data_IF_633649723149
#
_entry.id   IF_633649723149
#
_cell.length_a   1.000
_cell.length_b   1.000
_cell.length_c   1.000
_cell.angle_alpha   90.00
_cell.angle_beta   90.00
_cell.angle_gamma   90.00
#
_symmetry.space_group_name_H-M   'P 1'
#
loop_
_entity.id
_entity.type
_entity.pdbx_description
1 polymer ?
#
# COMPACT_ATOMS: atom_id res chain seq x y z
N UNK A 1 -55.46 20.21 25.62
CA UNK A 1 -54.37 19.43 25.03
C UNK A 1 -54.31 20.29 24.10
N UNK A 2 -52.38 20.16 24.63
CA UNK A 2 -51.37 20.74 23.24
C UNK A 2 -50.53 19.72 22.72
N UNK A 3 -50.94 19.47 21.72
CA UNK A 3 -49.92 18.25 20.51
C UNK A 3 -48.43 19.13 20.53
N UNK A 4 -47.62 18.50 21.35
CA UNK A 4 -45.89 17.72 21.33
C UNK A 4 -45.52 17.68 19.99
N UNK A 5 -45.07 18.30 18.98
CA UNK A 5 -44.59 17.72 17.91
C UNK A 5 -43.35 17.32 17.88
N UNK A 6 -42.93 15.99 17.99
CA UNK A 6 -41.66 15.70 18.43
C UNK A 6 -40.75 16.02 16.60
N UNK A 7 -40.04 16.57 16.76
CA UNK A 7 -39.14 16.99 15.75
C UNK A 7 -38.09 15.68 16.00
N UNK A 8 -38.05 14.48 15.29
CA UNK A 8 -36.82 14.09 15.17
C UNK A 8 -35.73 14.20 14.28
N UNK A 9 -35.37 14.77 14.74
CA UNK A 9 -33.64 14.78 14.04
C UNK A 9 -32.58 14.04 13.96
N UNK A 10 -32.57 13.57 12.97
CA UNK A 10 -31.62 12.57 12.54
C UNK A 10 -30.29 12.89 11.85
N UNK A 11 -29.74 13.27 13.32
CA UNK A 11 -28.71 13.69 12.84
C UNK A 11 -27.49 12.72 11.59
N UNK A 12 -27.33 13.13 10.48
CA UNK A 12 -26.68 12.37 9.76
C UNK A 12 -25.43 12.84 10.32
N UNK A 13 -24.65 12.28 10.58
CA UNK A 13 -23.15 11.91 11.27
C UNK A 13 -22.91 11.61 9.43
N UNK A 14 -21.72 12.36 8.73
CA UNK A 14 -20.99 11.94 8.07
C UNK A 14 -19.80 10.85 8.39
N UNK A 15 -19.83 9.89 7.82
CA UNK A 15 -18.93 9.10 7.98
C UNK A 15 -18.06 9.60 7.20
N UNK A 16 -17.27 10.24 7.69
CA UNK A 16 -15.53 10.15 7.75
C UNK A 16 -14.91 8.62 6.90
N UNK A 17 -14.78 8.66 5.80
CA UNK A 17 -14.48 7.86 4.70
C UNK A 17 -12.59 7.82 4.80
N UNK A 18 -12.42 7.42 6.22
CA UNK A 18 -11.15 7.58 6.32
C UNK A 18 -10.04 7.17 5.01
N UNK A 19 -9.50 8.03 4.75
CA UNK A 19 -8.47 7.49 2.53
C UNK A 19 -7.87 6.67 3.24
N UNK A 20 -7.47 5.85 2.94
CA UNK A 20 -6.45 4.75 3.37
C UNK A 20 -5.12 5.59 3.24
N UNK A 21 -4.35 5.52 4.08
CA UNK A 21 -2.92 6.03 4.21
C UNK A 21 -2.06 5.89 3.06
N UNK A 22 -2.01 4.68 2.37
CA UNK A 22 -1.30 4.30 1.15
C UNK A 22 -1.67 5.18 -0.16
N UNK A 23 -2.85 5.71 -0.17
CA UNK A 23 -3.16 6.63 -1.38
C UNK A 23 -2.00 7.99 -1.42
N UNK A 24 -1.52 7.84 -2.47
CA UNK A 24 -1.09 8.83 -2.97
C UNK A 24 0.60 9.16 -3.77
N UNK A 25 1.12 9.30 -4.34
CA UNK A 25 1.98 9.13 -5.08
C UNK A 25 3.26 8.94 -4.05
N UNK A 26 3.85 7.81 -4.88
CA UNK A 26 5.44 7.80 -4.16
C UNK A 26 6.63 7.85 -4.80
N UNK A 27 7.53 7.91 -4.52
CA UNK A 27 9.07 7.36 -4.88
C UNK A 27 9.40 6.07 -4.58
N UNK A 28 9.97 5.38 -5.55
CA UNK A 28 10.64 4.37 -5.22
C UNK A 28 12.02 4.24 -4.57
N UNK A 29 12.15 4.20 -3.16
CA UNK A 29 13.82 4.72 -2.73
C UNK A 29 14.77 4.00 -2.84
N UNK A 30 14.80 2.96 -1.67
CA UNK A 30 15.45 1.84 -1.34
C UNK A 30 15.49 0.32 -1.83
N UNK A 31 16.27 -0.73 -1.74
CA UNK A 31 16.17 -2.24 -1.99
C UNK A 31 16.19 -2.21 -0.35
N UNK A 32 15.45 -2.54 0.42
CA UNK A 32 16.05 -2.68 1.95
C UNK A 32 15.81 -4.40 2.12
N UNK A 33 15.51 -5.08 1.29
CA UNK A 33 15.33 -6.61 1.97
C UNK A 33 15.36 -7.24 -0.11
N UNK A 34 16.50 -8.50 0.27
CA UNK A 34 16.64 -9.66 -0.80
C UNK A 34 17.38 -10.48 -0.45
N UNK A 35 16.61 -12.09 -0.52
CA UNK A 35 17.01 -13.06 -0.31
C UNK A 35 16.96 -13.89 -1.45
N UNK A 36 15.36 -14.26 -1.52
CA UNK A 36 15.53 -15.06 -3.16
C UNK A 36 14.66 -14.68 -3.93
N UNK A 37 15.05 -14.03 -5.19
CA UNK A 37 15.16 -13.25 -6.06
C UNK A 37 15.26 -13.58 -7.79
N UNK A 38 13.93 -13.36 -8.57
CA UNK A 38 14.23 -13.67 -10.22
C UNK A 38 14.60 -12.84 -10.49
N UNK A 39 15.47 -11.65 -10.22
CA UNK A 39 16.10 -10.29 -10.67
C UNK A 39 17.34 -10.43 -9.77
N UNK A 40 18.39 -9.94 -11.22
CA UNK A 40 19.65 -9.42 -10.66
C UNK A 40 19.36 -8.48 -9.68
N UNK A 41 20.24 -7.73 -8.92
CA UNK A 41 20.62 -6.65 -8.33
C UNK A 41 19.94 -5.52 -9.27
N UNK A 42 20.73 -5.45 -10.48
CA UNK A 42 21.12 -4.23 -11.51
C UNK A 42 20.18 -4.24 -12.41
N UNK A 43 18.94 -5.44 -12.45
CA UNK A 43 17.67 -4.83 -12.71
C UNK A 43 16.86 -4.19 -11.86
N UNK A 44 16.41 -4.86 -10.37
CA UNK A 44 15.71 -4.29 -9.06
C UNK A 44 16.33 -2.91 -9.18
N UNK A 45 17.58 -2.21 -9.57
CA UNK A 45 17.64 -1.21 -9.06
C UNK A 45 17.33 -0.11 -10.20
N UNK A 46 16.77 -0.77 -11.19
CA UNK A 46 15.81 -0.19 -12.33
C UNK A 46 14.65 0.77 -12.24
N UNK A 47 13.87 0.16 -10.82
CA UNK A 47 12.89 0.75 -10.49
C UNK A 47 13.18 1.60 -9.33
N UNK A 48 14.27 2.15 -8.74
CA UNK A 48 14.52 3.28 -7.86
C UNK A 48 14.85 4.74 -8.88
N UNK A 49 13.90 5.62 -8.44
CA UNK A 49 13.78 7.01 -8.14
C UNK A 49 12.13 6.67 -9.25
N UNK A 50 11.86 5.36 -9.83
CA UNK A 50 10.41 6.03 -10.07
C UNK A 50 9.37 6.16 -9.55
N UNK A 51 7.97 6.70 -9.57
CA UNK A 51 6.79 7.19 -9.45
C UNK A 51 5.78 5.82 -9.53
N UNK A 52 5.22 5.71 -8.55
CA UNK A 52 4.17 4.79 -8.40
C UNK A 52 2.44 5.74 -7.54
N UNK A 53 1.61 5.52 -8.31
CA UNK A 53 0.36 6.23 -7.71
C UNK A 53 -0.74 5.46 -7.84
N UNK A 54 -1.34 5.57 -6.13
CA UNK A 54 -2.22 4.42 -5.47
C UNK A 54 -3.56 5.61 -5.38
N UNK A 55 -4.49 5.10 -6.14
CA UNK A 55 -5.61 6.16 -5.90
C UNK A 55 -6.79 5.23 -6.22
N UNK A 56 -8.38 6.01 -5.30
CA UNK A 56 -9.46 4.74 -5.35
C UNK A 56 -9.81 4.39 -6.54
N UNK A 57 -9.63 5.15 -7.83
CA UNK A 57 -9.51 4.43 -9.11
C UNK A 57 -8.38 3.78 -9.99
N UNK A 58 -7.65 4.44 -9.92
CA UNK A 58 -6.24 3.71 -9.89
C UNK A 58 -4.84 3.33 -9.34
N UNK A 59 -4.51 2.76 -9.71
CA UNK A 59 -2.87 2.23 -9.71
C UNK A 59 -1.86 2.92 -11.23
N UNK A 60 -0.83 3.61 -10.60
CA UNK A 60 0.19 3.47 -12.09
C UNK A 60 1.34 3.25 -11.76
N UNK A 61 2.41 2.88 -12.62
CA UNK A 61 3.75 2.78 -12.55
C UNK A 61 4.24 3.30 -13.57
N UNK A 62 5.20 4.20 -13.74
CA UNK A 62 5.71 4.43 -14.89
C UNK A 62 4.50 4.81 -16.02
N UNK A 63 4.50 4.25 -16.97
CA UNK A 63 3.74 4.89 -17.99
C UNK A 63 2.60 3.79 -18.04
N UNK A 64 2.34 2.81 -17.10
CA UNK A 64 1.44 2.22 -17.55
C UNK A 64 0.42 2.32 -16.35
N UNK A 65 -0.99 2.23 -16.31
CA UNK A 65 -1.91 2.76 -15.18
C UNK A 65 -3.20 1.43 -15.90
N UNK A 66 -3.79 1.33 -14.18
CA UNK A 66 -4.81 0.21 -14.41
C UNK A 66 -6.31 1.33 -13.37
N UNK A 67 -7.28 1.39 -14.52
CA UNK A 67 -8.38 2.44 -13.95
C UNK A 67 -9.64 1.30 -13.22
N UNK A 68 -9.57 0.52 -13.13
CA UNK A 68 -10.67 -0.87 -12.33
C UNK A 68 -9.66 -1.30 -11.01
N UNK A 69 -9.09 -0.77 -10.31
CA UNK A 69 -8.28 -1.22 -9.13
C UNK A 69 -9.07 -1.50 -8.31
N UNK A 70 -8.81 -2.60 -7.31
CA UNK A 70 -9.66 -3.34 -6.37
C UNK A 70 -8.74 -3.47 -5.28
N UNK A 71 -8.69 -2.94 -3.64
CA UNK A 71 -7.36 -2.97 -2.77
C UNK A 71 -7.51 -3.92 -1.69
N UNK A 72 -6.97 -4.61 -2.05
CA UNK A 72 -7.72 -6.03 -0.70
C UNK A 72 -6.56 -6.01 0.48
N UNK A 73 -6.92 -5.53 1.53
CA UNK A 73 -6.32 -5.57 2.90
C UNK A 73 -6.27 -6.56 3.59
N UNK A 74 -4.98 -7.31 4.02
CA UNK A 74 -5.15 -8.24 5.09
C UNK A 74 -4.56 -7.30 6.60
N UNK A 75 -4.49 -7.73 7.62
CA UNK A 75 -3.60 -7.98 8.38
C UNK A 75 -2.43 -8.68 8.46
N UNK A 76 -1.14 -8.28 8.33
CA UNK A 76 0.24 -9.08 8.11
C UNK A 76 0.83 -8.88 9.00
N UNK A 77 1.40 -10.22 9.61
CA UNK A 77 1.75 -10.70 10.86
C UNK A 77 3.63 -11.24 10.27
N UNK A 78 4.13 -11.50 11.18
CA UNK A 78 5.47 -11.11 11.09
C UNK A 78 6.11 -12.61 10.28
N UNK A 79 4.93 -13.76 10.40
CA UNK A 79 5.30 -15.51 10.20
C UNK A 79 4.96 -15.23 8.61
N UNK A 80 4.09 -14.60 8.25
CA UNK A 80 3.78 -14.25 6.65
C UNK A 80 4.59 -13.82 5.94
N UNK A 81 5.33 -12.68 6.36
CA UNK A 81 6.76 -11.99 6.20
C UNK A 81 7.50 -13.20 5.56
N UNK A 82 8.11 -13.61 6.71
CA UNK A 82 9.12 -14.52 6.38
C UNK A 82 8.62 -15.65 5.54
N UNK A 83 7.35 -16.15 5.69
CA UNK A 83 6.86 -17.67 4.62
C UNK A 83 7.16 -16.76 3.19
N UNK A 84 6.78 -15.52 2.73
CA UNK A 84 6.50 -15.13 1.28
C UNK A 84 8.17 -13.94 1.08
N UNK A 85 8.74 -13.89 2.03
CA UNK A 85 9.50 -12.78 1.42
C UNK A 85 10.98 -13.00 2.15
N UNK A 86 11.34 -13.87 3.32
CA UNK A 86 12.24 -14.60 4.03
C UNK A 86 12.69 -13.78 4.64
N UNK A 87 11.68 -12.31 5.04
CA UNK A 87 12.24 -11.32 5.77
C UNK A 87 11.45 -11.37 7.24
N UNK A 88 12.31 -10.66 8.25
CA UNK A 88 11.83 -10.28 10.02
C UNK A 88 11.27 -8.26 9.87
N UNK A 89 10.50 -8.15 10.83
CA UNK A 89 10.37 -6.89 10.55
C UNK A 89 11.29 -5.90 10.94
N UNK A 90 12.33 -6.50 12.16
CA UNK A 90 13.46 -5.83 12.12
C UNK A 90 14.15 -5.79 10.72
N UNK A 91 14.35 -6.49 10.01
CA UNK A 91 14.75 -5.78 8.39
C UNK A 91 14.25 -5.05 7.78
N UNK A 92 13.03 -4.71 8.09
CA UNK A 92 12.51 -3.39 7.64
C UNK A 92 12.27 -2.16 8.10
N UNK A 93 12.97 -2.39 9.74
CA UNK A 93 12.84 -1.41 10.56
C UNK A 93 11.04 -0.99 11.32
N UNK A 94 10.59 -2.05 11.12
CA UNK A 94 9.04 -2.42 11.86
C UNK A 94 9.15 -2.70 12.71
N UNK A 95 8.21 -1.82 14.21
CA UNK A 95 8.72 -1.91 15.46
C UNK A 95 7.77 -3.06 16.04
N UNK A 96 8.11 -3.52 16.86
CA UNK A 96 7.12 -4.86 17.85
C UNK A 96 6.03 -4.29 18.13
N UNK A 97 4.83 -5.19 17.80
CA UNK A 97 3.56 -4.38 17.90
C UNK A 97 2.68 -3.39 17.14
N UNK A 98 3.80 -2.91 15.95
CA UNK A 98 2.83 -2.12 14.64
C UNK A 98 1.98 -3.03 14.27
N UNK A 99 0.57 -2.22 13.62
CA UNK A 99 -0.22 -2.86 12.37
C UNK A 99 0.30 -2.87 11.46
N UNK A 100 0.34 -3.91 10.54
CA UNK A 100 1.25 -3.86 9.55
C UNK A 100 -0.05 -4.69 8.74
N UNK A 101 0.14 -4.22 7.45
CA UNK A 101 -1.49 -4.69 6.52
C UNK A 101 -0.39 -4.60 5.22
N UNK A 102 -0.76 -5.97 4.51
CA UNK A 102 -0.90 -6.35 3.01
C UNK A 102 -1.93 -5.72 2.08
N UNK A 103 -1.49 -5.51 1.65
CA UNK A 103 -2.55 -4.66 -0.14
C UNK A 103 -2.20 -5.49 -0.79
N UNK A 104 -3.10 -6.04 -1.33
CA UNK A 104 -3.11 -6.69 -2.97
C UNK A 104 -4.02 -6.01 -3.83
N UNK A 105 -3.55 -5.58 -4.85
CA UNK A 105 -3.93 -4.61 -5.37
C UNK A 105 -4.65 -5.26 -6.99
N UNK A 106 -5.80 -5.55 -7.32
CA UNK A 106 -6.11 -6.29 -8.48
C UNK A 106 -6.90 -5.11 -9.28
N UNK A 107 -6.28 -5.66 -10.68
CA UNK A 107 -6.82 -4.98 -11.95
C UNK A 107 -7.56 -5.82 -13.05
N UNK A 108 -8.97 -5.30 -13.28
CA UNK A 108 -9.70 -5.61 -14.36
C UNK A 108 -10.07 -7.40 -13.51
N UNK A 109 -10.19 -7.84 -12.25
CA UNK A 109 -10.64 -9.01 -12.21
C UNK A 109 -8.97 -10.25 -11.77
N UNK A 110 -7.99 -9.43 -12.22
CA UNK A 110 -6.71 -10.23 -12.00
C UNK A 110 -5.59 -9.48 -11.30
N UNK A 111 -4.64 -9.87 -10.67
CA UNK A 111 -3.92 -9.21 -9.75
C UNK A 111 -3.06 -8.73 -10.49
N UNK A 112 -2.46 -7.36 -10.09
CA UNK A 112 -1.62 -6.32 -11.07
C UNK A 112 -0.46 -6.86 -11.25
N UNK A 113 0.20 -7.33 -12.35
CA UNK A 113 1.44 -8.03 -13.12
C UNK A 113 2.79 -7.11 -12.87
N UNK A 114 2.43 -6.14 -12.53
CA UNK A 114 3.39 -5.00 -12.72
C UNK A 114 4.04 -4.42 -11.23
N UNK A 115 5.06 -3.58 -11.10
CA UNK A 115 5.69 -3.34 -9.61
C UNK A 115 4.21 -2.14 -8.79
N UNK A 116 4.49 -2.67 -7.41
CA UNK A 116 3.67 -2.23 -7.32
C UNK A 116 1.93 -3.17 -6.37
N UNK A 117 2.01 -4.15 -7.00
CA UNK A 117 1.17 -5.25 -6.55
C UNK A 117 0.79 -5.57 -5.78
N UNK A 118 1.79 -5.52 -4.30
CA UNK A 118 1.70 -6.09 -3.31
C UNK A 118 2.78 -5.04 -2.46
N UNK A 119 1.88 -4.26 -1.41
CA UNK A 119 2.36 -3.05 -0.62
C UNK A 119 2.01 -3.44 0.58
N UNK A 120 3.68 -3.58 1.75
CA UNK A 120 3.32 -4.02 2.58
C UNK A 120 3.29 -2.26 3.43
N UNK A 121 1.95 -2.50 4.39
CA UNK A 121 1.92 -0.83 5.07
C UNK A 121 1.52 -0.98 6.70
N UNK A 122 2.62 0.26 6.81
CA UNK A 122 2.17 0.58 8.67
C UNK A 122 2.01 2.22 8.58
N UNK A 123 2.04 2.50 9.90
CA UNK A 123 1.59 3.85 9.89
C UNK A 123 2.60 4.50 9.84
N UNK A 124 3.54 4.27 9.53
CA UNK A 124 4.75 5.38 9.29
C UNK A 124 5.70 4.94 8.41
N UNK A 125 5.11 3.40 7.33
CA UNK A 125 6.21 3.34 6.77
C UNK A 125 5.61 2.33 5.20
N UNK A 126 5.42 2.18 3.96
CA UNK A 126 5.34 1.79 2.86
C UNK A 126 6.11 1.09 2.09
N UNK A 127 6.05 -0.13 2.18
CA UNK A 127 6.90 -0.58 1.43
C UNK A 127 6.01 -1.86 -0.17
N UNK A 128 7.03 -1.83 -1.23
CA UNK A 128 6.39 -2.77 -2.01
C UNK A 128 7.35 -4.09 -2.08
N UNK A 129 6.62 -5.06 -2.41
CA UNK A 129 7.76 -6.92 -2.44
C UNK A 129 7.22 -6.38 -4.36
N UNK A 130 8.45 -7.17 -4.71
CA UNK A 130 8.48 -7.18 -6.20
C UNK A 130 9.56 -8.35 -6.81
N UNK A 131 9.05 -9.53 -7.26
CA UNK A 131 9.64 -10.09 -7.84
C UNK A 131 11.02 -11.11 -6.95
N UNK A 132 10.84 -11.10 -5.54
CA UNK A 132 11.71 -11.45 -4.02
C UNK A 132 12.71 -9.94 -3.75
N UNK A 133 12.38 -8.95 -4.08
CA UNK A 133 13.13 -7.96 -3.71
C UNK A 133 11.27 -7.03 -2.95
N UNK A 134 12.48 -6.55 -1.64
CA UNK A 134 11.44 -4.96 -1.15
C UNK A 134 12.17 -3.68 -1.03
N UNK A 135 11.40 -2.83 -1.34
CA UNK A 135 11.33 -1.90 -1.26
C UNK A 135 10.34 -0.62 -0.72
N UNK A 136 11.74 0.38 -0.15
CA UNK A 136 10.89 1.45 0.48
C UNK A 136 10.75 2.60 -0.24
N UNK A 137 8.87 2.40 0.14
CA UNK A 137 8.50 4.11 -0.53
C UNK A 137 9.05 5.42 0.21
N UNK A 138 8.96 6.31 -0.20
CA UNK A 138 8.96 7.34 -0.36
C UNK A 138 7.79 8.46 -0.75
N UNK A 139 7.16 8.67 0.31
CA UNK A 139 5.65 9.93 -0.15
C UNK A 139 6.39 10.67 -0.81
N UNK A 140 5.94 11.27 -2.19
CA UNK A 140 6.39 12.07 -2.89
C UNK A 140 5.54 12.91 -2.37
N UNK A 141 6.50 13.82 -1.63
CA UNK A 141 6.25 15.87 -0.81
C UNK A 141 4.98 16.25 -1.87
N UNK A 142 4.15 16.73 -1.41
CA UNK A 142 3.63 17.55 -2.39
C UNK A 142 3.59 18.71 -2.29
N UNK A 143 5.08 19.41 -3.59
CA UNK A 143 5.20 20.92 -3.20
C UNK A 143 3.71 21.24 -3.22
N UNK A 144 2.92 21.66 -2.28
CA UNK A 144 2.39 23.10 -2.26
C UNK A 144 2.52 24.23 -2.08
#
# INVERSE_FOLDING_TARGET
>A
MKSVLFVIITLLAPSIAYAQDYFGEWIVGTIVHSHISNLSLDEAKTFLGQALLYNKSEVSFGSVTCKNVIFNEALFNERELYNYHKAFFSDLDIKNGSTVLNVEITCNDTTWSRFGAFVIHTDSKTFVSYSGHIYALQRKSANW
#
